data_IF_416678556182
#
_entry.id   IF_416678556182
#
_cell.length_a   1.000
_cell.length_b   1.000
_cell.length_c   1.000
_cell.angle_alpha   90.00
_cell.angle_beta   90.00
_cell.angle_gamma   90.00
#
_symmetry.space_group_name_H-M   'P 1'
#
loop_
_entity.id
_entity.type
_entity.pdbx_description
1 polymer ?
#
# COMPACT_ATOMS: atom_id res chain seq x y z
N UNK A 1 29.81 7.64 -10.31
CA UNK A 1 29.05 8.96 -11.59
C UNK A 1 27.98 9.01 -10.45
N UNK A 2 27.34 10.36 -10.27
CA UNK A 2 26.83 11.12 -9.78
C UNK A 2 25.05 10.16 -10.34
N UNK A 3 23.99 9.48 -9.52
CA UNK A 3 23.02 9.28 -9.97
C UNK A 3 21.93 10.14 -9.91
N UNK A 4 21.16 9.93 -10.98
CA UNK A 4 19.68 11.31 -10.49
C UNK A 4 18.37 9.95 -10.85
N UNK A 5 17.90 9.86 -9.57
CA UNK A 5 16.55 8.97 -9.53
C UNK A 5 15.23 9.81 -9.31
N UNK A 6 14.33 9.64 -10.49
CA UNK A 6 13.59 10.02 -10.29
C UNK A 6 12.01 9.41 -10.00
N UNK A 7 11.16 9.54 -8.30
CA UNK A 7 10.11 8.70 -8.32
C UNK A 7 8.93 9.91 -8.08
N UNK A 8 7.95 9.22 -9.39
CA UNK A 8 6.38 9.16 -9.67
C UNK A 8 5.47 8.52 -8.71
N UNK A 9 4.94 9.78 -7.99
CA UNK A 9 3.65 8.82 -7.77
C UNK A 9 2.07 9.76 -7.80
N UNK A 10 1.41 9.29 -7.24
CA UNK A 10 -0.07 10.03 -7.12
C UNK A 10 -0.85 9.65 -6.04
N UNK A 11 -2.03 10.65 -5.60
CA UNK A 11 -2.75 11.47 -4.28
C UNK A 11 -3.97 10.51 -4.11
N UNK A 12 -3.63 9.30 -5.50
CA UNK A 12 -5.07 8.65 -6.00
C UNK A 12 -5.99 7.83 -4.37
N UNK A 13 -4.32 7.43 -3.98
CA UNK A 13 -4.50 5.97 -2.89
C UNK A 13 -3.45 6.15 -1.94
N UNK A 14 -3.04 6.47 -0.85
CA UNK A 14 -2.23 5.86 0.60
C UNK A 14 -0.88 4.94 -0.29
N UNK A 15 -1.41 3.80 -1.29
CA UNK A 15 -1.00 2.32 -1.45
C UNK A 15 0.47 3.08 -2.60
N UNK A 16 0.48 3.97 -3.38
CA UNK A 16 1.35 4.51 -4.32
C UNK A 16 2.18 5.75 -3.24
N UNK A 17 1.31 6.61 -2.59
CA UNK A 17 2.63 7.40 -1.84
C UNK A 17 2.87 6.76 -0.72
N UNK A 18 2.48 5.30 -0.28
CA UNK A 18 3.46 4.61 0.77
C UNK A 18 4.73 4.00 0.49
N UNK A 19 4.34 3.45 -1.09
CA UNK A 19 5.71 2.74 -1.63
C UNK A 19 6.42 3.56 -2.53
N UNK A 20 5.97 4.82 -2.55
CA UNK A 20 7.33 5.90 -3.06
C UNK A 20 8.09 6.34 -1.95
N UNK A 21 7.44 6.90 -0.77
CA UNK A 21 7.94 7.31 0.41
C UNK A 21 8.71 5.86 0.92
N UNK A 22 8.51 4.88 0.69
CA UNK A 22 8.95 3.91 1.13
C UNK A 22 10.47 3.71 0.45
N UNK A 23 10.35 4.01 -0.66
CA UNK A 23 11.65 4.21 -1.72
C UNK A 23 12.73 5.34 -1.79
N UNK A 24 12.09 6.27 -1.11
CA UNK A 24 12.92 7.31 -1.27
C UNK A 24 13.54 7.37 0.04
N UNK A 25 12.62 6.87 0.90
CA UNK A 25 13.22 7.01 2.68
C UNK A 25 14.60 5.58 2.24
N UNK A 26 14.19 4.76 1.66
CA UNK A 26 15.33 3.59 1.80
C UNK A 26 16.57 4.25 0.92
N UNK A 27 16.54 4.68 -0.39
CA UNK A 27 17.40 5.50 -1.16
C UNK A 27 18.72 6.79 -0.15
N UNK A 28 17.46 7.01 0.57
CA UNK A 28 18.13 8.40 1.97
C UNK A 28 19.23 7.42 3.18
N UNK A 29 19.07 5.65 2.68
CA UNK A 29 19.60 4.92 4.13
C UNK A 29 20.83 4.37 3.35
N UNK A 30 20.64 4.59 1.58
CA UNK A 30 21.68 3.26 1.47
C UNK A 30 22.40 3.89 -0.22
N UNK A 31 21.94 5.31 -0.61
CA UNK A 31 22.53 5.93 -1.87
C UNK A 31 23.68 6.34 -1.35
N UNK A 32 24.57 6.24 -2.57
CA UNK A 32 25.96 6.94 -2.15
C UNK A 32 25.82 8.61 -1.87
N UNK A 33 26.99 9.06 -1.66
CA UNK A 33 26.78 10.90 -1.49
C UNK A 33 27.09 11.19 -2.53
N UNK A 34 26.09 12.33 -3.27
CA UNK A 34 26.49 13.06 -4.49
C UNK A 34 25.23 12.30 -5.15
N UNK A 35 24.24 11.17 -4.66
CA UNK A 35 22.95 10.76 -5.70
C UNK A 35 21.70 11.89 -5.32
N UNK A 36 21.30 12.08 -6.48
CA UNK A 36 20.17 12.98 -6.54
C UNK A 36 18.77 11.80 -6.38
N UNK A 37 17.74 12.50 -5.65
CA UNK A 37 16.57 11.66 -5.70
C UNK A 37 15.35 13.08 -5.47
N UNK A 38 14.72 13.10 -6.74
CA UNK A 38 13.27 13.56 -6.63
C UNK A 38 11.98 12.93 -6.42
N UNK A 39 11.09 13.40 -5.49
CA UNK A 39 9.43 12.70 -5.84
C UNK A 39 8.63 13.31 -5.89
N UNK A 40 7.88 13.33 -6.83
CA UNK A 40 6.94 14.44 -7.50
C UNK A 40 5.57 13.70 -7.55
N UNK A 41 4.36 14.56 -7.46
CA UNK A 41 3.08 13.93 -7.76
C UNK A 41 2.45 15.21 -8.46
N UNK A 42 2.88 14.41 -9.96
CA UNK A 42 2.86 15.55 -11.34
C UNK A 42 0.92 16.33 -11.30
N UNK A 43 -0.08 14.95 -10.79
CA UNK A 43 -1.07 15.50 -10.30
C UNK A 43 -1.62 16.22 -9.96
N UNK A 44 -0.73 16.04 -8.90
CA UNK A 44 -0.92 17.28 -7.46
C UNK A 44 -0.37 18.78 -7.92
N UNK A 45 0.37 19.02 -8.62
CA UNK A 45 1.85 19.89 -8.71
C UNK A 45 0.86 20.61 -10.44
N UNK A 46 0.34 19.97 -10.98
CA UNK A 46 -0.43 20.59 -12.18
C UNK A 46 -1.79 20.98 -12.26
N UNK A 47 -2.71 20.20 -11.61
CA UNK A 47 -4.20 20.75 -11.10
C UNK A 47 -4.53 21.06 -9.80
N UNK A 48 -3.53 21.18 -9.29
CA UNK A 48 -3.30 21.70 -6.96
C UNK A 48 -5.09 21.41 -7.03
N UNK A 49 -6.02 23.00 -6.73
CA UNK A 49 -6.81 22.36 -6.25
C UNK A 49 -7.89 21.63 -7.22
N UNK A 50 -8.18 21.48 -8.30
CA UNK A 50 -8.92 20.40 -8.91
C UNK A 50 -8.54 19.15 -8.71
N UNK A 51 -7.33 18.60 -8.58
CA UNK A 51 -7.22 17.32 -8.41
C UNK A 51 -7.47 17.08 -6.88
N UNK A 52 -7.46 17.86 -6.02
CA UNK A 52 -7.85 17.95 -4.01
C UNK A 52 -9.61 17.89 -4.30
N UNK A 53 -9.87 18.06 -5.03
CA UNK A 53 -11.32 18.11 -5.63
C UNK A 53 -12.05 16.91 -6.17
N UNK A 54 -11.13 16.42 -6.93
CA UNK A 54 -11.62 14.99 -7.56
C UNK A 54 -10.83 13.71 -6.93
N UNK A 55 -9.65 14.30 -5.99
CA UNK A 55 -9.69 13.37 -4.78
C UNK A 55 -10.66 13.00 -3.93
N UNK A 56 -11.20 14.51 -3.05
CA UNK A 56 -12.35 14.48 -2.34
C UNK A 56 -13.60 13.52 -2.76
N UNK A 57 -13.64 13.58 -4.18
CA UNK A 57 -15.09 13.01 -4.97
C UNK A 57 -15.00 11.64 -4.92
N UNK A 58 -13.62 10.96 -5.13
CA UNK A 58 -13.75 9.76 -5.13
C UNK A 58 -13.38 9.34 -3.92
N UNK A 59 -12.74 9.89 -2.72
CA UNK A 59 -12.78 9.09 -1.99
C UNK A 59 -14.36 9.18 -1.30
N UNK A 60 -14.90 10.46 -1.56
CA UNK A 60 -16.56 10.09 -1.13
C UNK A 60 -17.42 9.20 -1.59
N UNK A 61 -16.90 8.57 -2.90
CA UNK A 61 -17.65 7.74 -3.69
C UNK A 61 -17.32 6.90 -3.34
N UNK A 62 -16.29 6.41 -3.00
CA UNK A 62 -15.63 4.86 -2.38
C UNK A 62 -16.54 4.91 -1.13
N UNK A 63 -16.26 6.03 0.03
CA UNK A 63 -17.00 5.89 1.07
C UNK A 63 -18.33 5.66 1.16
N UNK A 64 -18.87 6.07 0.45
CA UNK A 64 -20.64 5.99 0.91
C UNK A 64 -21.39 5.55 -0.19
N UNK A 65 -20.49 5.01 -1.49
CA UNK A 65 -21.62 4.32 -2.22
C UNK A 65 -20.86 3.52 -3.24
N UNK A 66 -20.19 3.05 -2.44
CA UNK A 66 -19.09 1.14 -2.80
C UNK A 66 -19.08 0.69 -3.42
N UNK A 67 -20.91 0.58 -3.57
CA UNK A 67 -21.39 -0.68 -5.13
C UNK A 67 -21.30 -0.02 -6.35
N UNK A 68 -21.84 1.46 -6.44
CA UNK A 68 -21.66 2.04 -7.85
C UNK A 68 -20.18 2.31 -7.81
N UNK A 69 -19.37 2.49 -7.11
CA UNK A 69 -18.14 1.95 -7.05
C UNK A 69 -17.17 1.27 -7.80
N UNK A 70 -17.58 -0.02 -7.26
CA UNK A 70 -17.44 -0.93 -7.69
C UNK A 70 -17.93 -1.39 -9.21
N UNK A 71 -19.17 -1.02 -9.74
CA UNK A 71 -19.28 -1.56 -10.98
C UNK A 71 -18.81 0.35 -12.03
N UNK A 72 -18.56 1.10 -11.82
CA UNK A 72 -18.04 2.28 -12.81
C UNK A 72 -15.96 1.59 -12.33
N UNK A 73 -15.69 0.66 -11.64
CA UNK A 73 -14.42 0.13 -11.50
C UNK A 73 -14.42 -1.02 -12.16
N UNK A 74 -15.21 -2.01 -12.74
CA UNK A 74 -15.29 -2.91 -13.55
C UNK A 74 -15.67 -2.37 -14.90
N UNK A 75 -16.27 -1.47 -14.83
CA UNK A 75 -16.20 -1.18 -16.72
C UNK A 75 -14.90 0.01 -16.99
N UNK A 76 -14.62 0.84 -16.13
CA UNK A 76 -13.20 1.08 -16.68
C UNK A 76 -12.02 0.09 -16.99
N UNK A 77 -12.09 -1.28 -16.12
CA UNK A 77 -10.72 -2.02 -16.44
C UNK A 77 -11.57 -2.80 -17.59
N UNK A 78 -12.55 -3.25 -18.09
CA UNK A 78 -13.22 -3.70 -18.93
C UNK A 78 -12.99 -2.47 -20.97
N UNK A 79 -12.42 -1.59 -20.46
CA UNK A 79 -12.05 -0.48 -21.44
C UNK A 79 -10.74 -0.71 -22.30
N UNK A 80 -11.10 -1.35 -23.20
CA UNK A 80 -9.29 -1.71 -23.95
C UNK A 80 -8.68 0.01 -24.46
N UNK A 81 -9.27 1.22 -24.26
CA UNK A 81 -8.78 2.40 -24.80
C UNK A 81 -8.40 3.10 -23.72
N UNK A 82 -7.04 2.73 -22.54
CA UNK A 82 -6.57 3.46 -21.81
C UNK A 82 -5.84 4.86 -22.08
N UNK A 83 -5.44 4.40 -23.87
CA UNK A 83 -4.79 5.19 -23.92
C UNK A 83 -5.14 6.36 -24.57
N UNK A 84 -6.28 6.60 -24.96
CA UNK A 84 -7.30 7.99 -25.19
C UNK A 84 -7.59 8.62 -24.14
N UNK A 85 -7.50 7.97 -22.89
CA UNK A 85 -8.09 8.57 -21.46
C UNK A 85 -6.85 9.62 -20.75
N UNK A 86 -5.91 8.79 -21.19
CA UNK A 86 -4.52 9.81 -20.94
C UNK A 86 -3.92 11.25 -22.02
N UNK A 87 -4.30 10.75 -22.82
CA UNK A 87 -4.04 11.58 -24.43
C UNK A 87 -4.96 12.91 -24.17
N UNK A 88 -5.58 13.22 -23.23
CA UNK A 88 -6.02 14.26 -22.81
C UNK A 88 -5.20 15.59 -21.62
N UNK A 89 -4.63 14.78 -21.29
CA UNK A 89 -3.67 15.67 -20.44
C UNK A 89 -2.87 15.96 -20.76
N UNK A 90 -2.97 17.60 -21.89
CA UNK A 90 -1.69 17.73 -22.43
C UNK A 90 -0.70 18.62 -21.24
N UNK A 91 -0.66 19.61 -20.24
CA UNK A 91 -0.48 20.12 -19.02
C UNK A 91 0.21 19.03 -18.62
N UNK A 92 -0.34 18.04 -18.02
CA UNK A 92 0.41 17.00 -17.65
C UNK A 92 2.01 16.66 -18.56
N UNK A 93 1.50 16.13 -19.22
CA UNK A 93 3.06 15.67 -20.59
C UNK A 93 3.82 17.15 -20.61
N UNK A 94 3.22 18.14 -20.52
CA UNK A 94 4.15 19.54 -21.00
C UNK A 94 4.88 19.73 -19.75
N UNK A 95 4.52 19.68 -18.56
CA UNK A 95 5.03 19.59 -16.96
C UNK A 95 6.23 18.58 -16.91
N UNK A 96 5.58 17.48 -17.07
CA UNK A 96 6.45 15.70 -17.27
C UNK A 96 7.46 16.19 -17.94
N UNK A 97 7.43 17.01 -19.58
CA UNK A 97 8.34 17.13 -20.24
C UNK A 97 9.22 17.73 -19.71
N UNK A 98 9.05 19.01 -18.95
CA UNK A 98 10.19 20.03 -18.48
C UNK A 98 10.59 20.03 -17.37
N UNK A 99 10.15 18.61 -16.27
CA UNK A 99 10.55 17.65 -15.28
C UNK A 99 11.60 17.18 -15.72
N UNK A 100 11.49 16.26 -17.26
CA UNK A 100 12.46 15.26 -17.52
C UNK A 100 13.93 16.00 -18.22
N UNK A 101 13.51 17.18 -19.07
CA UNK A 101 14.50 18.21 -19.29
C UNK A 101 15.18 18.89 -18.30
N UNK A 102 14.64 18.96 -17.36
CA UNK A 102 15.63 19.80 -16.01
C UNK A 102 16.21 19.22 -15.43
N UNK A 103 15.74 17.89 -15.02
CA UNK A 103 16.16 16.24 -13.72
C UNK A 103 17.09 15.71 -14.56
N UNK A 104 16.65 15.35 -15.65
CA UNK A 104 17.73 14.38 -16.55
C UNK A 104 17.92 12.97 -15.72
N UNK A 105 16.52 12.37 -15.44
CA UNK A 105 17.05 11.50 -14.80
C UNK A 105 17.90 9.84 -15.21
N UNK A 106 18.88 9.29 -14.19
CA UNK A 106 19.62 8.12 -14.86
C UNK A 106 18.06 6.78 -14.63
N UNK A 107 17.59 7.17 -13.70
CA UNK A 107 16.53 5.89 -13.41
C UNK A 107 14.98 6.82 -12.65
N UNK A 108 14.07 6.45 -13.77
CA UNK A 108 12.64 6.76 -13.15
C UNK A 108 11.61 5.37 -13.04
N UNK A 109 11.31 5.84 -11.79
CA UNK A 109 9.97 4.72 -11.05
C UNK A 109 9.36 5.28 -10.65
N UNK A 110 7.79 4.23 -11.18
CA UNK A 110 6.55 5.09 -11.04
C UNK A 110 5.64 3.97 -9.93
N UNK A 111 5.39 4.62 -9.21
CA UNK A 111 3.96 4.07 -8.41
C UNK A 111 2.96 4.40 -8.57
N UNK A 112 2.75 4.79 -9.82
CA UNK A 112 1.11 5.21 -10.33
C UNK A 112 1.34 4.78 -11.99
N UNK A 113 0.05 4.05 -12.65
CA UNK A 113 0.39 3.55 -13.99
C UNK A 113 0.01 4.70 -14.65
N UNK A 114 -0.30 5.34 -14.96
CA UNK A 114 -0.65 6.94 -15.94
C UNK A 114 0.96 7.27 -16.30
N UNK A 115 2.09 7.15 -15.69
CA UNK A 115 2.98 8.30 -15.46
C UNK A 115 4.11 6.98 -16.73
N UNK A 116 4.37 5.72 -16.96
CA UNK A 116 4.53 4.95 -17.82
C UNK A 116 3.98 5.22 -19.59
N UNK A 117 2.85 5.40 -18.96
CA UNK A 117 1.76 6.24 -20.45
C UNK A 117 2.07 7.09 -21.12
N UNK A 118 2.45 8.10 -20.35
CA UNK A 118 2.38 9.26 -20.75
C UNK A 118 3.96 9.26 -21.25
N UNK A 119 4.97 9.07 -20.37
CA UNK A 119 6.59 8.96 -20.83
C UNK A 119 6.18 7.94 -22.28
N UNK A 120 5.81 6.75 -22.58
CA UNK A 120 5.66 6.15 -23.77
C UNK A 120 4.78 7.70 -25.08
N UNK A 121 3.61 8.12 -24.57
CA UNK A 121 3.82 8.88 -25.44
C UNK A 121 4.22 10.70 -25.89
N UNK A 122 4.98 10.93 -24.91
CA UNK A 122 6.46 11.68 -25.25
C UNK A 122 7.33 11.30 -26.18
N UNK A 123 7.86 10.13 -25.66
CA UNK A 123 8.77 9.53 -26.64
C UNK A 123 8.32 9.32 -28.40
N UNK A 124 7.19 8.66 -28.40
CA UNK A 124 6.65 8.44 -29.39
C UNK A 124 6.02 9.65 -30.05
N UNK A 125 6.07 11.01 -29.49
CA UNK A 125 5.99 11.92 -30.59
C UNK A 125 7.16 12.79 -31.04
N UNK A 126 8.34 12.78 -29.93
CA UNK A 126 9.71 13.21 -29.75
C UNK A 126 10.65 12.43 -29.28
N UNK A 127 10.78 11.18 -30.29
CA UNK A 127 12.13 10.32 -29.65
C UNK A 127 13.61 11.44 -29.08
N UNK A 128 13.73 11.93 -29.52
CA UNK A 128 15.16 12.97 -28.99
C UNK A 128 14.82 14.13 -28.50
N UNK A 129 13.32 14.52 -27.33
CA UNK A 129 12.95 15.15 -26.73
C UNK A 129 13.69 14.65 -25.07
N UNK A 130 13.72 13.40 -24.90
CA UNK A 130 13.86 12.81 -23.32
C UNK A 130 15.42 11.96 -23.18
N UNK A 131 16.29 12.83 -22.32
CA UNK A 131 17.27 11.54 -22.43
C UNK A 131 16.94 10.23 -21.94
N UNK A 132 17.31 8.98 -22.94
CA UNK A 132 17.67 8.12 -22.42
C UNK A 132 17.61 7.18 -20.62
N UNK A 133 16.40 7.70 -20.33
CA UNK A 133 16.60 6.93 -18.89
C UNK A 133 15.87 5.38 -18.45
N UNK A 134 16.15 4.78 -17.41
CA UNK A 134 15.54 3.38 -17.22
C UNK A 134 14.01 3.76 -16.97
N UNK A 135 13.68 2.90 -16.82
CA UNK A 135 11.83 3.21 -16.78
C UNK A 135 11.42 1.58 -15.57
N UNK A 136 11.27 2.31 -14.54
CA UNK A 136 11.11 1.10 -13.43
C UNK A 136 9.37 1.55 -12.92
N UNK A 137 8.34 0.20 -13.10
CA UNK A 137 6.95 0.54 -12.77
C UNK A 137 7.12 -0.40 -11.62
N UNK A 138 6.67 0.12 -10.18
CA UNK A 138 6.32 -0.87 -9.18
C UNK A 138 4.64 -0.88 -9.23
N UNK A 139 4.34 -1.98 -9.29
CA UNK A 139 2.80 -2.53 -9.21
C UNK A 139 2.17 -2.27 -7.54
N UNK A 140 1.68 -1.37 -7.19
CA UNK A 140 1.13 -1.47 -5.90
C UNK A 140 -0.08 -2.28 -5.72
N UNK A 141 -0.87 -2.75 -6.99
CA UNK A 141 -2.03 -3.75 -6.59
C UNK A 141 -1.37 -5.20 -6.20
N UNK A 142 -2.37 -6.16 -5.79
CA UNK A 142 -1.82 -7.35 -4.89
C UNK A 142 -2.61 -8.01 -5.55
N UNK A 143 -2.40 -8.80 -6.55
CA UNK A 143 -3.20 -10.46 -7.11
C UNK A 143 -4.01 -9.69 -8.61
N UNK A 144 -4.95 -9.24 -8.14
CA UNK A 144 -5.86 -8.32 -8.92
C UNK A 144 -5.07 -7.30 -9.64
N UNK A 145 -4.35 -7.13 -10.28
CA UNK A 145 -3.48 -6.12 -11.33
C UNK A 145 -4.29 -5.73 -12.50
N UNK A 146 -4.46 -4.28 -12.27
CA UNK A 146 -5.56 -3.33 -13.13
C UNK A 146 -4.58 -3.40 -14.75
N UNK A 147 -5.05 -3.51 -15.83
CA UNK A 147 -4.04 -3.82 -17.24
C UNK A 147 -3.46 -2.19 -17.32
N UNK A 148 -3.88 -1.35 -16.92
CA UNK A 148 -3.18 -0.24 -16.96
C UNK A 148 -1.52 -0.05 -16.62
N UNK A 149 -1.64 -1.09 -15.90
CA UNK A 149 -0.06 -1.45 -14.90
C UNK A 149 1.10 -1.84 -15.98
N UNK A 150 0.80 -2.67 -17.08
CA UNK A 150 1.39 -3.38 -17.94
C UNK A 150 1.00 -3.39 -19.62
N UNK A 151 -0.17 -2.96 -19.89
CA UNK A 151 -0.36 -2.89 -21.44
C UNK A 151 0.30 -2.01 -22.24
N UNK A 152 0.21 -0.41 -21.52
CA UNK A 152 1.20 0.29 -22.12
C UNK A 152 2.33 0.71 -21.34
N UNK A 153 2.72 0.04 -20.45
CA UNK A 153 4.30 0.87 -20.12
C UNK A 153 5.32 0.10 -20.96
N UNK A 154 6.12 0.98 -21.70
CA UNK A 154 7.52 1.07 -21.86
C UNK A 154 8.51 1.22 -20.54
N UNK A 155 8.11 -0.13 -20.11
CA UNK A 155 8.70 -0.15 -18.76
C UNK A 155 10.28 -1.21 -18.69
N UNK A 156 11.19 -0.71 -18.36
CA UNK A 156 12.45 -1.53 -18.48
C UNK A 156 12.33 -3.03 -17.47
N UNK A 157 11.81 -2.61 -16.29
CA UNK A 157 11.55 -3.79 -15.20
C UNK A 157 10.21 -3.35 -14.74
N UNK A 158 9.03 -4.28 -13.93
CA UNK A 158 7.80 -4.15 -13.33
C UNK A 158 8.05 -4.74 -11.97
N UNK A 159 8.01 -3.91 -10.79
CA UNK A 159 8.97 -5.08 -9.48
C UNK A 159 7.34 -4.77 -8.94
N UNK A 160 7.07 -6.38 -8.14
CA UNK A 160 6.15 -6.90 -7.77
C UNK A 160 6.07 -7.41 -6.32
N UNK A 161 5.05 -7.22 -5.30
CA UNK A 161 5.34 -7.68 -3.91
C UNK A 161 5.34 -8.78 -4.03
N UNK A 162 4.88 -10.33 -5.10
CA UNK A 162 4.46 -11.12 -4.83
C UNK A 162 4.28 -12.13 -6.00
N UNK A 163 5.00 -13.99 -5.44
CA UNK A 163 4.95 -14.27 -7.08
C UNK A 163 3.64 -14.58 -8.06
N UNK A 164 2.16 -14.54 -7.32
CA UNK A 164 1.07 -14.57 -7.62
C UNK A 164 1.10 -12.95 -8.31
N UNK A 165 1.42 -11.94 -8.28
CA UNK A 165 1.65 -10.82 -8.76
C UNK A 165 2.33 -10.53 -10.00
N UNK A 166 3.83 -11.50 -9.94
CA UNK A 166 4.58 -11.72 -11.24
C UNK A 166 3.74 -12.90 -12.16
N UNK A 167 3.22 -13.68 -11.80
CA UNK A 167 2.70 -14.87 -12.70
C UNK A 167 1.08 -14.09 -13.52
N UNK A 168 0.41 -12.76 -13.02
CA UNK A 168 -0.45 -11.88 -13.28
C UNK A 168 -0.11 -11.56 -14.84
N UNK A 169 1.55 -10.82 -14.62
CA UNK A 169 2.51 -10.07 -15.17
C UNK A 169 2.61 -10.79 -17.07
N UNK A 170 3.49 -12.42 -16.14
CA UNK A 170 3.88 -12.90 -16.92
C UNK A 170 2.46 -13.39 -18.35
N UNK A 171 1.05 -14.28 -17.67
CA UNK A 171 -0.03 -14.30 -18.34
C UNK A 171 -0.58 -13.04 -18.78
N UNK A 172 -0.17 -12.19 -18.48
CA UNK A 172 -0.69 -10.75 -19.73
C UNK A 172 0.77 -10.07 -20.63
N UNK A 173 1.71 -11.24 -21.07
CA UNK A 173 2.85 -11.50 -22.17
C UNK A 173 3.78 -10.59 -21.15
N UNK A 174 3.99 -9.65 -20.41
CA UNK A 174 5.50 -9.51 -20.15
C UNK A 174 6.75 -10.34 -19.82
N UNK A 175 7.97 -10.05 -20.05
CA UNK A 175 9.08 -10.96 -19.99
C UNK A 175 9.17 -11.43 -18.77
N UNK A 176 9.82 -12.60 -18.49
CA UNK A 176 9.92 -12.79 -17.27
C UNK A 176 11.25 -12.04 -16.64
N UNK A 177 12.00 -12.11 -17.44
CA UNK A 177 13.21 -11.19 -17.39
C UNK A 177 13.26 -9.89 -16.99
N UNK A 178 12.27 -9.20 -16.80
CA UNK A 178 11.65 -7.69 -16.70
C UNK A 178 10.71 -7.51 -15.14
N UNK A 179 10.52 -8.98 -14.76
CA UNK A 179 9.52 -9.06 -13.73
C UNK A 179 10.75 -9.05 -12.38
N UNK A 180 10.17 -8.42 -11.14
CA UNK A 180 11.15 -9.15 -10.16
C UNK A 180 10.49 -8.82 -8.71
N UNK A 181 10.49 -9.63 -8.21
CA UNK A 181 10.07 -9.68 -6.92
C UNK A 181 10.61 -9.47 -5.90
N UNK A 182 10.41 -8.07 -5.58
CA UNK A 182 10.92 -7.56 -4.00
C UNK A 182 10.05 -7.53 -3.04
N UNK A 183 9.15 -7.81 -2.95
CA UNK A 183 7.97 -6.97 -1.78
C UNK A 183 7.28 -5.84 -2.23
N UNK A 184 6.13 -5.46 -1.46
CA UNK A 184 5.99 -4.29 -1.72
C UNK A 184 6.50 -2.98 -0.88
N UNK A 185 7.61 -2.19 -1.52
CA UNK A 185 8.25 -0.90 -0.67
C UNK A 185 7.86 -0.32 0.33
N UNK A 186 7.34 -1.25 1.42
CA UNK A 186 7.17 -0.93 3.12
C UNK A 186 7.89 0.02 3.13
N UNK A 187 7.62 1.30 4.59
CA UNK A 187 9.07 1.61 5.10
C UNK A 187 10.17 1.32 5.91
N UNK A 188 11.19 1.67 5.27
CA UNK A 188 12.34 0.86 5.91
C UNK A 188 12.31 0.46 7.28
N UNK A 189 11.68 1.43 7.83
CA UNK A 189 11.50 0.78 9.72
C UNK A 189 11.09 -0.04 9.64
N UNK A 190 10.35 -0.75 9.19
CA UNK A 190 9.85 -1.97 9.35
C UNK A 190 10.93 -3.44 9.21
N UNK A 191 12.12 -3.24 8.38
CA UNK A 191 13.27 -4.27 8.48
C UNK A 191 14.09 -4.16 9.43
N UNK A 192 14.29 -2.43 10.14
CA UNK A 192 14.50 -1.83 11.42
C UNK A 192 13.90 -2.94 12.63
N UNK A 193 12.75 -2.83 12.87
CA UNK A 193 11.95 -3.52 13.54
C UNK A 193 12.11 -4.74 13.78
N UNK A 194 12.05 -5.65 12.47
CA UNK A 194 12.29 -6.95 12.02
C UNK A 194 14.01 -7.56 12.69
N UNK A 195 14.43 -6.71 12.93
CA UNK A 195 16.08 -6.65 13.53
C UNK A 195 16.61 -6.82 15.23
N UNK A 196 15.35 -5.74 15.28
CA UNK A 196 14.82 -5.25 17.03
C UNK A 196 14.41 -6.56 17.81
N UNK A 197 15.31 -7.21 18.60
CA UNK A 197 14.54 -8.49 19.11
C UNK A 197 13.36 -7.83 19.59
N UNK A 198 12.05 -7.91 19.07
CA UNK A 198 10.74 -7.29 19.27
C UNK A 198 10.44 -8.54 19.30
N UNK A 199 10.53 -9.43 20.72
CA UNK A 199 9.47 -10.72 20.53
C UNK A 199 8.23 -10.43 21.35
N UNK A 200 6.97 -10.88 20.26
CA UNK A 200 5.87 -11.14 20.76
C UNK A 200 5.80 -11.79 22.50
N UNK A 201 4.91 -10.97 23.28
CA UNK A 201 4.72 -11.56 24.71
C UNK A 201 4.11 -13.26 24.02
N UNK A 202 4.03 -13.98 24.91
CA UNK A 202 3.64 -14.98 25.09
C UNK A 202 2.15 -14.93 25.10
N UNK A 203 1.09 -15.53 24.28
CA UNK A 203 -0.13 -15.50 23.90
C UNK A 203 -0.88 -15.97 26.15
N UNK A 204 0.26 -16.78 26.09
CA UNK A 204 -0.63 -16.72 27.91
C UNK A 204 -0.42 -16.12 28.55
N UNK A 205 0.46 -15.03 28.58
CA UNK A 205 0.88 -13.74 29.20
C UNK A 205 0.04 -12.52 28.50
N UNK A 206 -0.12 -12.19 27.31
CA UNK A 206 -0.71 -10.80 26.97
C UNK A 206 -1.10 -11.05 25.28
N UNK A 207 -2.32 -11.12 24.94
CA UNK A 207 -2.71 -10.80 23.66
C UNK A 207 -2.93 -9.55 22.95
N UNK A 208 -1.95 -8.78 22.31
CA UNK A 208 -2.05 -7.66 21.79
C UNK A 208 -2.58 -7.67 20.72
N UNK A 209 -3.54 -6.83 20.62
CA UNK A 209 -4.24 -6.13 19.03
C UNK A 209 -4.47 -5.02 19.13
N UNK A 210 -4.29 -4.83 17.42
CA UNK A 210 -3.80 -3.44 17.16
C UNK A 210 -5.45 -3.44 16.26
N UNK A 211 -6.11 -2.20 16.55
CA UNK A 211 -6.92 -1.82 16.00
C UNK A 211 -7.46 -0.80 15.14
N UNK A 212 -6.96 -0.65 13.39
CA UNK A 212 -7.14 0.43 12.57
C UNK A 212 -8.12 0.99 12.40
N UNK A 213 -8.83 1.87 12.49
CA UNK A 213 -9.59 2.72 12.39
C UNK A 213 -9.48 3.85 11.03
N UNK A 214 -10.80 3.42 9.92
CA UNK A 214 -10.51 4.26 9.18
C UNK A 214 -11.66 5.37 8.90
N UNK A 215 -11.35 6.57 8.32
CA UNK A 215 -12.34 7.71 8.11
C UNK A 215 -13.86 7.27 7.89
N UNK A 216 -14.10 6.22 7.52
CA UNK A 216 -15.50 5.50 7.26
C UNK A 216 -15.98 4.47 7.71
N UNK A 217 -15.59 4.43 9.18
CA UNK A 217 -16.01 2.82 9.73
C UNK A 217 -17.06 3.73 10.61
N UNK A 218 -18.08 3.46 10.66
CA UNK A 218 -19.07 3.07 10.89
C UNK A 218 -18.90 2.06 11.93
N UNK A 219 -19.71 2.09 13.57
CA UNK A 219 -19.71 1.26 14.61
C UNK A 219 -18.20 1.23 15.61
N UNK A 220 -17.24 1.91 14.90
CA UNK A 220 -15.99 2.26 15.21
C UNK A 220 -15.77 1.73 17.01
N UNK A 221 -16.47 2.97 17.67
CA UNK A 221 -16.54 3.00 18.99
C UNK A 221 -17.50 1.93 19.78
N UNK A 222 -18.59 1.02 19.00
CA UNK A 222 -19.17 0.07 19.51
C UNK A 222 -17.76 -0.92 18.86
N UNK A 223 -17.63 -1.04 18.33
CA UNK A 223 -16.49 -2.16 18.04
C UNK A 223 -15.29 -2.15 19.38
N UNK A 224 -14.71 -1.20 19.36
CA UNK A 224 -13.60 -0.96 19.86
C UNK A 224 -13.83 -1.47 21.62
N UNK A 225 -15.49 -0.64 22.19
CA UNK A 225 -15.85 -1.14 23.32
C UNK A 225 -16.02 -3.21 23.72
N UNK A 226 -16.11 -3.47 22.33
CA UNK A 226 -16.28 -4.89 22.72
C UNK A 226 -15.19 -5.49 22.35
N UNK A 227 -14.15 -5.02 21.35
CA UNK A 227 -12.86 -5.54 21.72
C UNK A 227 -12.67 -5.64 23.32
N UNK A 228 -12.11 -3.99 24.32
CA UNK A 228 -11.54 -4.29 25.37
C UNK A 228 -12.52 -4.72 26.24
N UNK A 229 -13.37 -5.91 26.07
CA UNK A 229 -14.43 -6.71 26.90
C UNK A 229 -13.69 -7.91 26.79
N UNK A 230 -12.83 -8.06 25.85
CA UNK A 230 -12.28 -9.36 25.89
C UNK A 230 -10.89 -9.64 26.83
N UNK A 231 -10.39 -8.99 27.40
CA UNK A 231 -9.33 -8.74 28.18
C UNK A 231 -8.17 -8.61 27.53
N UNK A 232 -8.01 -8.17 25.98
CA UNK A 232 -7.03 -8.33 25.42
C UNK A 232 -5.85 -6.80 25.82
N UNK A 233 -4.71 -6.41 25.35
CA UNK A 233 -4.19 -5.17 25.51
C UNK A 233 -4.62 -4.91 23.81
N UNK A 234 -5.55 -3.88 24.40
CA UNK A 234 -5.68 -3.32 22.98
C UNK A 234 -5.17 -1.82 22.73
N UNK A 235 -4.65 -1.81 21.37
CA UNK A 235 -4.23 -0.60 20.88
C UNK A 235 -4.95 -0.05 19.82
N UNK A 236 -5.76 1.13 19.74
CA UNK A 236 -6.41 1.61 18.22
C UNK A 236 -6.11 2.97 18.09
N UNK A 237 -6.14 2.87 16.82
CA UNK A 237 -5.28 3.74 15.56
C UNK A 237 -6.26 4.64 15.32
N UNK A 238 -6.18 5.98 15.23
CA UNK A 238 -7.41 7.04 14.61
C UNK A 238 -6.80 7.81 13.43
N UNK A 239 -5.58 7.38 12.82
CA UNK A 239 -4.54 8.32 11.87
C UNK A 239 -4.95 9.77 12.73
N UNK A 240 -5.80 10.66 11.45
CA UNK A 240 -5.62 12.43 11.51
C UNK A 240 -7.13 12.31 11.57
N UNK A 241 -8.27 11.42 12.42
CA UNK A 241 -9.57 11.54 12.90
C UNK A 241 -9.68 11.99 14.20
N UNK A 242 -9.11 12.70 14.85
CA UNK A 242 -9.08 13.39 15.96
C UNK A 242 -10.38 13.37 16.60
N UNK A 243 -11.35 13.47 16.25
CA UNK A 243 -12.77 14.00 16.30
C UNK A 243 -13.60 12.80 17.12
N UNK A 244 -12.62 11.20 17.01
CA UNK A 244 -13.21 10.00 17.52
C UNK A 244 -12.44 10.10 18.57
N UNK A 245 -11.63 10.63 19.19
CA UNK A 245 -10.58 9.97 20.22
C UNK A 245 -11.42 10.12 21.54
N UNK A 246 -12.66 11.42 22.16
CA UNK A 246 -12.76 11.34 22.85
C UNK A 246 -14.66 10.08 22.81
N UNK A 247 -14.95 10.08 22.29
CA UNK A 247 -15.63 8.67 21.67
C UNK A 247 -15.23 7.50 22.12
N UNK A 248 -14.41 7.46 21.06
CA UNK A 248 -13.51 6.28 21.80
C UNK A 248 -13.03 5.91 23.27
N UNK A 249 -12.36 6.97 23.97
CA UNK A 249 -12.33 7.11 25.58
C UNK A 249 -13.44 6.24 26.21
N UNK A 250 -14.37 7.09 26.00
CA UNK A 250 -15.76 7.16 26.71
C UNK A 250 -16.25 5.45 26.31
N UNK A 251 -16.49 4.85 25.32
CA UNK A 251 -16.63 3.47 24.76
C UNK A 251 -15.72 2.37 25.49
N UNK A 252 -14.52 3.14 25.47
CA UNK A 252 -13.51 1.60 26.09
C UNK A 252 -13.06 1.64 27.59
N UNK A 253 -13.85 2.74 28.25
CA UNK A 253 -13.66 3.10 29.56
C UNK A 253 -12.15 2.72 30.01
N UNK A 254 -11.25 3.66 29.44
CA UNK A 254 -9.63 3.56 29.47
C UNK A 254 -9.02 1.98 29.26
N UNK A 255 -9.86 1.36 28.92
CA UNK A 255 -9.46 -0.26 28.73
C UNK A 255 -8.43 -0.51 27.31
N UNK A 256 -8.73 0.69 26.41
CA UNK A 256 -8.01 1.03 25.31
C UNK A 256 -6.58 1.52 25.28
N UNK A 257 -5.61 1.83 24.65
CA UNK A 257 -4.81 2.71 24.05
C UNK A 257 -4.76 3.57 22.85
N UNK A 258 -5.94 4.76 22.80
CA UNK A 258 -6.30 5.45 21.61
C UNK A 258 -4.97 5.78 21.14
N UNK A 259 -4.88 6.30 20.08
CA UNK A 259 -3.40 6.66 19.60
C UNK A 259 -4.00 7.45 18.14
N UNK A 260 -3.66 8.84 17.77
CA UNK A 260 -3.99 9.39 17.03
C UNK A 260 -2.61 9.27 15.51
N UNK A 261 -2.49 9.68 14.69
CA UNK A 261 -1.59 9.74 13.43
C UNK A 261 -0.23 9.26 14.77
N UNK A 262 0.89 8.65 13.73
CA UNK A 262 2.20 8.16 14.51
C UNK A 262 3.11 7.53 13.35
N UNK A 263 3.64 7.75 13.39
CA UNK A 263 5.07 6.66 12.23
C UNK A 263 5.49 5.72 12.90
N UNK A 264 5.15 5.10 14.31
CA UNK A 264 5.81 4.35 14.98
C UNK A 264 4.65 2.57 14.75
N UNK A 265 3.87 2.99 13.80
CA UNK A 265 3.13 1.82 12.97
C UNK A 265 4.06 0.42 12.81
N UNK A 266 5.10 0.66 12.37
CA UNK A 266 5.94 -0.42 12.01
C UNK A 266 6.48 -1.50 13.26
N UNK A 267 6.58 -0.73 14.27
CA UNK A 267 6.71 -0.80 15.50
C UNK A 267 6.03 -2.18 16.26
N UNK A 268 4.45 -1.19 15.81
CA UNK A 268 3.14 -1.57 16.83
C UNK A 268 2.98 -3.06 16.22
N UNK A 269 2.97 -2.67 15.21
CA UNK A 269 1.90 -4.16 14.15
C UNK A 269 3.44 -5.62 14.79
N UNK A 270 4.77 -4.67 14.64
CA UNK A 270 5.73 -6.01 14.37
C UNK A 270 5.38 -6.62 16.38
N UNK A 271 4.68 -5.31 17.19
CA UNK A 271 4.42 -5.97 18.81
C UNK A 271 2.86 -6.36 18.78
N UNK A 272 2.33 -6.61 17.93
CA UNK A 272 1.03 -6.95 18.13
C UNK A 272 1.07 -8.27 17.58
N UNK A 273 -0.07 -9.11 18.03
CA UNK A 273 -0.62 -10.97 17.38
C UNK A 273 -1.28 -10.54 16.39
N UNK A 274 -2.69 -9.46 16.44
CA UNK A 274 -3.66 -9.33 15.77
C UNK A 274 -3.69 -8.29 15.04
N UNK A 275 -3.57 -7.60 13.88
CA UNK A 275 -3.91 -6.03 13.36
C UNK A 275 -5.73 -6.35 12.92
N UNK A 276 -6.52 -5.60 13.10
CA UNK A 276 -7.66 -5.58 13.32
C UNK A 276 -8.26 -4.11 12.23
N UNK A 277 -8.27 -4.13 10.73
CA UNK A 277 -8.25 -3.03 9.69
C UNK A 277 -8.79 -3.39 8.39
N UNK A 278 -9.13 -2.60 7.87
CA UNK A 278 -9.52 -2.37 6.32
C UNK A 278 -8.39 -2.68 5.38
N UNK A 279 -8.84 -3.65 4.19
CA UNK A 279 -8.19 -4.26 3.15
C UNK A 279 -7.12 -3.01 2.06
N UNK A 280 -7.06 -2.08 2.95
CA UNK A 280 -6.34 -1.29 2.11
C UNK A 280 -4.81 -1.87 1.94
N UNK A 281 -4.35 -1.68 0.25
CA UNK A 281 -2.95 -1.80 -0.24
C UNK A 281 -1.63 -1.31 0.86
N UNK A 282 -1.63 -0.56 1.24
CA UNK A 282 -0.32 0.02 1.84
C UNK A 282 -0.65 -0.82 3.25
N UNK A 283 -1.68 -1.02 4.05
CA UNK A 283 -2.00 -1.39 5.63
C UNK A 283 -2.11 -3.07 5.21
N UNK A 284 -2.48 -3.87 3.93
CA UNK A 284 -1.90 -5.46 4.16
C UNK A 284 -0.52 -5.63 3.82
N UNK A 285 0.09 -4.78 3.31
CA UNK A 285 1.68 -4.46 2.83
C UNK A 285 1.97 -4.49 4.12
N UNK A 286 1.76 -3.47 4.56
CA UNK A 286 2.57 -3.52 5.82
C UNK A 286 2.20 -3.81 7.11
N UNK A 287 1.42 -4.58 7.25
CA UNK A 287 0.97 -6.21 8.03
C UNK A 287 1.66 -7.44 7.36
N UNK A 288 1.23 -7.84 5.69
CA UNK A 288 2.64 -8.55 5.77
C UNK A 288 3.87 -8.32 6.12
N UNK A 289 4.44 -6.83 5.63
CA UNK A 289 5.70 -6.90 6.43
C UNK A 289 6.46 -7.06 7.95
N UNK A 290 5.18 -6.96 8.86
CA UNK A 290 5.21 -7.40 9.93
C UNK A 290 5.34 -8.67 10.42
N UNK A 291 4.75 -9.39 9.82
CA UNK A 291 4.06 -10.38 9.73
C UNK A 291 3.25 -10.82 10.56
N UNK A 292 2.08 -9.54 11.07
CA UNK A 292 1.43 -9.52 11.73
C UNK A 292 0.03 -10.40 11.02
N UNK A 293 -0.60 -11.40 11.52
CA UNK A 293 -1.85 -11.48 10.93
C UNK A 293 -3.21 -10.65 10.77
N UNK A 294 -3.88 -10.58 9.97
CA UNK A 294 -5.31 -10.00 10.02
C UNK A 294 -6.27 -10.10 10.04
N UNK A 295 -7.57 -9.66 10.67
CA UNK A 295 -8.88 -9.76 10.57
C UNK A 295 -8.94 -8.75 9.47
N UNK A 296 -9.90 -8.97 8.41
CA UNK A 296 -10.62 -7.29 7.73
C UNK A 296 -11.57 -7.18 8.16
N UNK A 297 -12.05 -5.54 8.86
CA UNK A 297 -13.29 -5.41 9.04
C UNK A 297 -14.16 -4.94 7.93
N UNK A 298 -13.02 -4.41 6.54
CA UNK A 298 -13.85 -3.50 5.55
C UNK A 298 -13.57 -3.98 4.63
N UNK A 299 -14.02 -3.49 2.97
CA UNK A 299 -13.39 -4.06 1.89
C UNK A 299 -13.59 -2.91 1.31
N UNK A 300 -13.18 -2.43 0.15
CA UNK A 300 -14.03 -1.25 -0.69
C UNK A 300 -13.77 -2.50 -2.59
N UNK A 301 -14.95 -2.26 -2.47
CA UNK A 301 -15.84 -3.22 -3.84
C UNK A 301 -14.51 -2.68 -4.58
N UNK A 302 -14.21 -3.94 -5.78
CA UNK A 302 -13.41 -3.63 -7.03
C UNK A 302 -11.88 -3.56 -6.80
N UNK A 303 -11.23 -2.37 -5.27
CA UNK A 303 -10.42 -1.79 -5.54
C UNK A 303 -9.45 -2.52 -4.47
N UNK A 304 -10.33 -2.76 -3.46
CA UNK A 304 -9.23 -3.76 -2.29
C UNK A 304 -9.25 -5.34 -2.32
N UNK A 305 -10.34 -6.09 -3.21
CA UNK A 305 -10.76 -7.32 -3.33
C UNK A 305 -9.60 -7.85 -3.10
N UNK A 306 -8.82 -7.96 -4.24
CA UNK A 306 -7.45 -8.56 -4.36
C UNK A 306 -6.20 -8.63 -2.91
N UNK A 307 -6.48 -7.15 -2.06
CA UNK A 307 -5.45 -7.32 -0.94
C UNK A 307 -6.70 -8.11 0.09
N UNK A 308 -7.57 -8.36 0.25
CA UNK A 308 -8.40 -8.63 0.47
C UNK A 308 -8.41 -10.77 0.77
N UNK A 309 -8.23 -11.00 -0.60
CA UNK A 309 -8.09 -12.34 -1.01
C UNK A 309 -6.46 -12.43 -1.44
N UNK A 310 -5.81 -11.92 -1.32
CA UNK A 310 -4.53 -12.19 -0.78
C UNK A 310 -4.04 -12.74 0.68
N UNK A 311 -4.95 -12.33 1.85
CA UNK A 311 -4.49 -12.38 3.16
C UNK A 311 -5.58 -13.86 3.20
N UNK A 312 -7.22 -14.10 2.49
CA UNK A 312 -7.76 -14.94 2.70
C UNK A 312 -6.71 -16.51 2.17
N UNK A 313 -6.60 -16.37 1.20
CA UNK A 313 -6.00 -17.31 0.04
C UNK A 313 -4.90 -18.30 0.69
N UNK A 314 -3.80 -17.34 1.17
CA UNK A 314 -2.57 -17.80 2.02
C UNK A 314 -3.06 -17.95 3.46
N UNK A 315 -4.18 -18.39 4.22
CA UNK A 315 -4.54 -18.33 5.50
C UNK A 315 -3.36 -17.43 6.15
N UNK A 316 -3.50 -16.15 5.79
CA UNK A 316 -2.47 -15.39 6.89
C UNK A 316 -3.53 -14.67 7.97
N UNK A 317 -5.39 -14.82 8.11
CA UNK A 317 -6.03 -14.38 8.33
C UNK A 317 -7.40 -14.10 8.02
N UNK A 318 -8.75 -13.22 7.89
CA UNK A 318 -10.02 -13.47 7.60
C UNK A 318 -10.68 -12.22 7.46
N UNK A 319 -11.66 -12.72 6.48
CA UNK A 319 -12.59 -11.15 6.62
C UNK A 319 -14.10 -11.53 7.49
N UNK A 320 -13.95 -10.20 8.57
CA UNK A 320 -15.29 -10.62 9.30
C UNK A 320 -15.83 -9.11 9.05
N UNK A 321 -17.18 -8.95 8.52
CA UNK A 321 -18.09 -7.96 8.12
C UNK A 321 -19.00 -7.30 9.06
N UNK A 322 -18.76 -7.91 10.08
CA UNK A 322 -19.55 -7.02 11.09
C UNK A 322 -18.96 -6.96 12.42
N UNK A 323 -19.24 -6.40 13.58
CA UNK A 323 -18.53 -5.92 14.84
C UNK A 323 -18.66 -7.51 15.64
N UNK A 324 -20.14 -8.00 15.44
CA UNK A 324 -19.86 -10.13 15.95
C UNK A 324 -18.76 -10.49 15.62
N UNK A 325 -18.98 -10.39 14.21
CA UNK A 325 -17.62 -11.85 13.44
C UNK A 325 -16.27 -11.29 13.69
N UNK A 326 -15.97 -10.04 13.83
CA UNK A 326 -15.08 -9.88 14.54
C UNK A 326 -14.63 -10.19 15.54
N UNK A 327 -15.32 -10.04 16.75
CA UNK A 327 -15.41 -10.45 18.18
C UNK A 327 -15.15 -12.04 18.31
N UNK A 328 -15.79 -12.83 17.30
CA UNK A 328 -15.72 -14.14 17.34
C UNK A 328 -14.39 -14.52 16.38
N UNK A 329 -13.87 -14.09 15.85
CA UNK A 329 -12.67 -14.59 14.88
C UNK A 329 -11.40 -13.81 15.59
N UNK A 330 -11.87 -12.90 16.55
CA UNK A 330 -10.55 -12.75 17.86
C UNK A 330 -10.80 -13.79 18.57
N UNK A 331 -12.13 -14.13 19.14
CA UNK A 331 -12.09 -15.49 20.40
C UNK A 331 -11.16 -16.38 19.71
N UNK A 332 -11.66 -16.99 18.54
CA UNK A 332 -10.88 -18.35 17.99
C UNK A 332 -9.66 -18.30 17.89
N UNK A 333 -8.79 -16.78 17.21
CA UNK A 333 -7.54 -16.57 17.09
C UNK A 333 -6.92 -17.14 18.13
N UNK A 334 -7.43 -16.87 19.58
CA UNK A 334 -7.01 -16.78 20.74
C UNK A 334 -7.32 -18.42 21.43
N UNK A 335 -8.17 -18.68 20.73
CA UNK A 335 -8.46 -20.34 21.57
C UNK A 335 -7.40 -21.55 21.39
N UNK A 336 -7.96 -22.24 22.12
CA UNK A 336 -6.94 -23.38 22.02
C UNK A 336 -5.47 -23.05 21.66
N UNK A 337 -5.14 -22.63 23.09
CA UNK A 337 -3.55 -22.07 23.05
C UNK A 337 -3.11 -20.99 22.02
N UNK A 338 -3.96 -20.36 20.91
CA UNK A 338 -3.65 -19.17 20.21
C UNK A 338 -3.68 -20.63 18.90
N UNK A 339 -4.44 -21.91 18.64
CA UNK A 339 -3.44 -22.47 17.13
C UNK A 339 -4.27 -21.55 16.33
N UNK A 340 -4.98 -21.13 15.78
CA UNK A 340 -5.68 -20.73 14.62
C UNK A 340 -4.69 -19.34 14.46
N UNK A 341 -4.29 -18.89 15.30
CA UNK A 341 -3.22 -17.41 15.07
C UNK A 341 -1.87 -18.38 14.87
N UNK A 342 -1.49 -18.98 15.57
CA UNK A 342 -0.18 -19.38 14.98
C UNK A 342 -0.01 -19.99 13.64
N UNK A 343 -1.04 -20.73 12.99
CA UNK A 343 -1.55 -21.09 11.82
C UNK A 343 -1.31 -19.44 10.47
N UNK A 344 -1.84 -18.76 10.73
CA UNK A 344 -1.86 -17.64 10.33
C UNK A 344 -0.51 -16.87 10.34
N UNK A 345 0.47 -16.67 11.55
CA UNK A 345 1.18 -15.99 11.91
C UNK A 345 2.80 -17.07 11.00
N UNK A 346 2.23 -18.16 11.17
CA UNK A 346 3.10 -19.20 10.22
C UNK A 346 3.15 -18.80 8.92
N UNK A 347 1.93 -18.68 8.35
CA UNK A 347 1.52 -18.38 7.11
C UNK A 347 1.88 -16.61 6.48
N UNK A 348 1.86 -15.86 6.75
CA UNK A 348 2.19 -14.57 6.97
C UNK A 348 3.64 -14.10 6.69
N UNK A 349 4.43 -14.85 7.52
CA UNK A 349 5.36 -14.77 7.48
C UNK A 349 6.00 -15.35 6.40
N UNK A 350 5.80 -16.31 5.84
CA UNK A 350 6.36 -16.66 4.59
C UNK A 350 6.46 -15.67 3.49
N UNK A 351 5.18 -14.84 3.46
CA UNK A 351 5.17 -13.71 2.61
C UNK A 351 6.39 -12.75 2.78
N UNK A 352 6.23 -12.51 4.13
CA UNK A 352 6.92 -11.54 4.92
C UNK A 352 8.07 -10.88 4.31
N UNK A 353 8.36 -9.53 3.76
CA UNK A 353 9.58 -8.96 2.84
C UNK A 353 10.06 -7.86 3.61
N UNK A 354 10.25 -7.40 4.69
CA UNK A 354 10.66 -6.28 5.46
C UNK A 354 11.36 -4.87 4.78
N UNK A 355 12.51 -5.62 4.11
CA UNK A 355 13.13 -5.00 3.43
C UNK A 355 13.44 -4.73 1.84
N UNK A 356 11.84 -5.13 1.73
CA UNK A 356 11.55 -4.84 -0.03
C UNK A 356 12.22 -3.48 -0.22
N UNK A 357 12.07 -2.47 -0.02
CA UNK A 357 12.11 -0.73 0.02
C UNK A 357 13.88 -0.89 0.12
N UNK A 358 14.74 -1.04 0.97
CA UNK A 358 16.11 -1.18 0.70
C UNK A 358 16.98 -2.27 -0.77
N UNK A 359 16.16 -3.34 -0.48
CA UNK A 359 16.34 -4.39 -1.83
C UNK A 359 15.70 -3.17 -3.09
N UNK A 360 15.26 -2.78 -3.03
CA UNK A 360 14.61 -1.75 -4.39
C UNK A 360 15.34 -0.88 -4.76
N UNK A 361 16.25 -0.16 -3.48
CA UNK A 361 16.95 0.93 -3.63
C UNK A 361 18.31 0.33 -3.92
N UNK A 362 18.71 -0.61 -3.85
CA UNK A 362 20.18 -1.40 -4.17
C UNK A 362 20.29 -1.47 -5.36
N UNK A 363 18.76 -2.09 -6.02
CA UNK A 363 18.48 -2.50 -7.58
C UNK A 363 18.88 -1.01 -8.19
N UNK A 364 18.05 -0.30 -7.71
CA UNK A 364 17.98 1.11 -8.49
C UNK A 364 19.31 1.25 -8.90
N UNK A 365 20.42 1.35 -7.86
CA UNK A 365 21.50 1.80 -7.49
C UNK A 365 22.24 1.22 -8.77
N UNK A 366 22.28 0.25 -8.62
CA UNK A 366 23.28 -1.12 -9.37
C UNK A 366 22.42 -0.73 -11.46
N UNK A 367 21.53 -0.02 -11.56
CA UNK A 367 20.98 0.32 -13.08
C UNK A 367 22.24 1.39 -13.68
#
# INVERSE_FOLDING_TARGET
MKKRILILTASFGEGHNSAARGIRDALARVAPEGTEVELHDLFAEVYGPVNELVRKSYLAVVNFAPRAWGAVYRWLDGKKDFDTAFARFSQLEDHFTALLERFQPDVMICTFPAYPNVLRQIRDRDPDRSRPCKNIVVVTDSITINAAWYRCAAADYFLVANEQSASVLQAAGVAVENIKVFGFPVSPKFADSARSNCVLPPLNSERRVLYMIHAATRGAPELAHRLAELGVDLTVTIGRANTLMPELEAATGGKAKIIGWTDELPRMLHESHLLIGKAGGATVQETIAAACPMIINYVVAGQEEGNARLIVETNSGVIADSPREVIAQVQRAFADDGKQWREWSANISKLSRPRAALDIAQFLLSL
#
